data_IF_418288375865
#
_entry.id   IF_418288375865
#
_cell.length_a   1.000
_cell.length_b   1.000
_cell.length_c   1.000
_cell.angle_alpha   90.00
_cell.angle_beta   90.00
_cell.angle_gamma   90.00
#
_symmetry.space_group_name_H-M   'P 1'
#
loop_
_entity.id
_entity.type
_entity.pdbx_description
1 polymer ?
#
# COMPACT_ATOMS: atom_id res chain seq x y z
N UNK A 1 18.58 -1.24 -3.97
CA UNK A 1 16.82 -1.29 -4.20
C UNK A 1 16.68 -0.62 -5.50
N UNK A 2 17.07 0.31 -5.56
CA UNK A 2 16.84 2.08 -6.58
C UNK A 2 16.84 1.35 -7.89
N UNK A 3 18.25 0.64 -7.99
CA UNK A 3 18.57 0.06 -9.49
C UNK A 3 17.46 -0.47 -10.14
N UNK A 4 16.79 -1.36 -9.32
CA UNK A 4 15.65 -2.36 -9.64
C UNK A 4 14.76 -1.79 -10.45
N UNK A 5 13.69 -0.83 -8.99
CA UNK A 5 12.86 -0.13 -9.47
C UNK A 5 13.41 0.91 -10.66
N UNK A 6 13.97 1.12 -11.03
CA UNK A 6 14.52 1.81 -12.15
C UNK A 6 14.50 0.93 -13.75
N UNK A 7 14.97 -0.28 -13.16
CA UNK A 7 15.25 -1.24 -14.29
C UNK A 7 13.30 -1.54 -14.60
N UNK A 8 12.74 -1.52 -13.74
CA UNK A 8 11.09 -1.90 -13.40
C UNK A 8 10.46 -0.71 -15.04
N UNK A 9 10.82 0.27 -15.18
CA UNK A 9 10.26 1.54 -15.57
C UNK A 9 11.00 1.30 -16.72
N UNK A 10 12.23 0.88 -17.43
CA UNK A 10 13.16 1.21 -17.91
C UNK A 10 12.54 0.84 -19.47
N UNK A 11 12.55 1.59 -20.42
CA UNK A 11 11.77 1.13 -22.11
C UNK A 11 10.78 0.75 -21.76
N UNK A 12 9.54 1.09 -20.94
CA UNK A 12 8.27 0.80 -21.12
C UNK A 12 7.57 1.29 -22.08
N UNK A 13 6.57 0.32 -22.64
CA UNK A 13 5.44 0.91 -23.94
C UNK A 13 4.30 0.93 -23.46
N UNK A 14 3.39 2.16 -23.99
CA UNK A 14 2.13 2.22 -24.45
C UNK A 14 1.39 0.70 -24.61
N UNK A 15 0.33 -0.26 -23.57
CA UNK A 15 -0.10 -1.47 -22.96
C UNK A 15 0.87 -2.43 -22.46
N UNK A 16 2.01 -1.70 -21.89
CA UNK A 16 2.73 -2.44 -21.13
C UNK A 16 2.05 -2.61 -19.41
N UNK A 17 2.28 -3.55 -18.62
CA UNK A 17 1.76 -3.75 -17.66
C UNK A 17 2.74 -4.05 -16.41
N UNK A 18 3.25 -3.04 -15.35
CA UNK A 18 4.26 -3.40 -14.42
C UNK A 18 3.08 -3.73 -13.05
N UNK A 19 4.24 -4.55 -12.63
CA UNK A 19 3.85 -5.04 -11.24
C UNK A 19 5.13 -4.58 -10.31
N UNK A 20 4.75 -3.61 -9.32
CA UNK A 20 5.81 -3.31 -8.12
C UNK A 20 4.89 -4.03 -6.33
N UNK A 21 5.77 -5.20 -5.98
CA UNK A 21 5.22 -5.65 -4.78
C UNK A 21 6.50 -5.49 -3.77
N UNK A 22 6.37 -4.96 -2.75
CA UNK A 22 6.88 -5.05 -1.59
C UNK A 22 6.08 -5.57 -0.03
N UNK A 23 6.89 -6.00 0.39
CA UNK A 23 7.15 -6.76 1.81
C UNK A 23 8.00 -6.51 3.24
N UNK A 24 7.69 -5.64 3.85
CA UNK A 24 8.77 -5.42 4.57
C UNK A 24 8.74 -4.12 5.32
N UNK A 25 9.54 -3.82 6.41
CA UNK A 25 9.40 -2.80 7.10
C UNK A 25 9.36 -1.38 6.19
N UNK A 26 8.44 -0.47 6.79
CA UNK A 26 7.95 0.57 6.16
C UNK A 26 7.72 1.57 7.31
N UNK A 27 8.25 3.22 7.68
CA UNK A 27 8.68 3.77 8.14
C UNK A 27 8.64 5.33 8.12
N UNK A 28 7.59 6.73 9.14
CA UNK A 28 8.34 7.61 9.12
C UNK A 28 9.64 8.14 8.87
N UNK A 29 9.56 9.59 8.23
CA UNK A 29 10.76 10.67 8.64
C UNK A 29 9.67 11.79 8.82
N UNK A 30 10.37 12.79 9.44
CA UNK A 30 9.96 14.03 8.88
C UNK A 30 10.01 14.93 7.85
N UNK A 31 9.10 14.89 7.41
CA UNK A 31 8.92 16.31 5.96
C UNK A 31 9.68 17.23 6.10
N UNK A 32 10.64 17.57 5.11
CA UNK A 32 11.75 18.70 4.71
C UNK A 32 11.02 19.83 4.25
N UNK A 33 10.44 19.80 2.97
CA UNK A 33 9.66 20.43 2.01
C UNK A 33 8.11 20.81 2.12
N UNK A 34 7.53 20.21 3.14
CA UNK A 34 6.41 20.30 3.69
C UNK A 34 5.29 20.28 2.44
N UNK A 35 5.54 18.96 1.74
CA UNK A 35 4.60 18.55 1.02
C UNK A 35 3.43 17.69 1.19
N UNK A 36 3.90 16.86 2.73
CA UNK A 36 3.03 16.03 3.37
C UNK A 36 2.00 16.46 4.15
N UNK A 37 0.87 15.76 3.92
CA UNK A 37 -0.19 16.53 4.69
C UNK A 37 -0.19 16.33 6.29
N UNK A 38 0.62 15.68 6.73
CA UNK A 38 0.88 15.68 7.96
C UNK A 38 2.21 15.87 8.52
N UNK A 39 3.18 15.73 7.64
CA UNK A 39 4.22 16.25 8.11
C UNK A 39 5.25 15.48 8.09
N UNK A 40 5.17 13.95 7.61
CA UNK A 40 6.16 13.19 7.56
C UNK A 40 6.17 12.47 6.16
N UNK A 41 7.11 12.47 5.41
CA UNK A 41 7.60 11.09 4.12
C UNK A 41 7.20 9.74 5.15
N UNK A 42 6.89 9.04 3.90
CA UNK A 42 7.00 7.83 4.35
C UNK A 42 8.01 6.70 3.46
N UNK A 43 8.17 5.86 4.22
CA UNK A 43 9.90 5.26 3.75
C UNK A 43 9.45 3.62 3.69
N UNK A 44 10.25 3.03 2.79
CA UNK A 44 11.02 1.53 3.08
C UNK A 44 12.04 1.58 3.25
N UNK A 45 12.32 0.99 4.10
CA UNK A 45 13.69 0.39 4.69
C UNK A 45 13.95 -0.94 4.04
N UNK A 46 15.16 -0.47 2.97
CA UNK A 46 15.95 -1.81 2.99
C UNK A 46 16.70 -2.75 3.35
N UNK A 47 17.78 -3.62 3.52
CA UNK A 47 18.10 -4.55 4.43
C UNK A 47 18.88 -3.63 4.97
N UNK A 48 19.76 -2.83 4.29
CA UNK A 48 21.38 -2.18 4.57
C UNK A 48 20.77 -0.58 4.96
N UNK A 49 18.97 -0.52 5.27
CA UNK A 49 18.92 0.74 6.15
C UNK A 49 19.56 1.37 7.14
N UNK A 50 19.91 0.65 7.91
CA UNK A 50 20.99 1.17 8.96
C UNK A 50 22.64 2.06 8.37
N UNK A 51 22.87 1.57 7.17
CA UNK A 51 23.99 1.70 7.03
C UNK A 51 23.77 2.96 5.60
N UNK A 52 22.85 2.77 5.03
CA UNK A 52 22.31 3.52 3.65
C UNK A 52 21.35 4.57 3.88
N UNK A 53 20.46 4.48 5.07
CA UNK A 53 19.11 5.02 4.80
C UNK A 53 17.91 4.26 4.06
N UNK A 54 16.77 4.94 5.13
CA UNK A 54 15.85 4.61 4.65
C UNK A 54 15.27 5.18 2.72
N UNK A 55 14.72 4.69 2.22
CA UNK A 55 14.49 4.69 0.71
C UNK A 55 12.54 5.73 0.97
N UNK A 56 12.88 7.39 0.89
CA UNK A 56 11.54 7.77 1.30
C UNK A 56 10.51 7.98 -0.20
N UNK A 57 9.49 7.97 -0.30
CA UNK A 57 7.97 7.93 -0.96
C UNK A 57 8.44 8.71 -1.94
N UNK A 58 8.96 9.42 -1.81
CA UNK A 58 9.69 11.08 -3.07
C UNK A 58 10.59 10.65 -3.71
N UNK A 59 11.68 9.77 -3.49
CA UNK A 59 12.28 9.34 -4.36
C UNK A 59 11.93 7.80 -5.03
N UNK A 60 10.80 7.22 -4.40
CA UNK A 60 10.33 6.11 -5.16
C UNK A 60 8.98 6.75 -6.19
N UNK A 61 8.59 8.04 -5.89
CA UNK A 61 7.89 8.15 -6.98
C UNK A 61 8.50 8.82 -7.72
N UNK A 62 9.63 9.43 -7.53
CA UNK A 62 10.74 9.86 -8.95
C UNK A 62 11.36 8.79 -9.60
N UNK A 63 11.50 7.75 -9.58
CA UNK A 63 11.56 6.69 -9.67
C UNK A 63 11.12 5.87 -10.28
N UNK A 64 9.45 5.99 -9.98
CA UNK A 64 8.46 4.89 -11.01
C UNK A 64 7.53 5.36 -11.16
N UNK A 65 7.01 6.29 -10.68
CA UNK A 65 5.83 7.11 -10.87
C UNK A 65 6.05 8.05 -12.09
N UNK A 66 6.89 9.15 -11.57
CA UNK A 66 7.13 10.02 -12.76
C UNK A 66 7.36 9.43 -14.22
N UNK A 67 7.82 8.61 -14.45
CA UNK A 67 8.73 7.94 -15.85
C UNK A 67 7.69 7.76 -16.44
N UNK A 68 6.75 7.54 -15.97
CA UNK A 68 5.39 6.53 -16.90
C UNK A 68 4.28 7.16 -18.13
N UNK A 69 5.06 6.86 -19.22
CA UNK A 69 4.52 6.82 -20.24
C UNK A 69 3.03 6.81 -20.23
N UNK A 70 2.38 7.56 -21.43
CA UNK A 70 1.13 7.08 -21.94
C UNK A 70 0.85 5.79 -22.16
N UNK A 71 -0.62 5.02 -21.42
CA UNK A 71 -0.84 3.98 -21.90
C UNK A 71 -0.03 2.80 -21.32
N UNK A 72 1.07 2.73 -20.03
CA UNK A 72 1.54 1.91 -19.09
C UNK A 72 0.87 2.14 -18.11
N UNK A 73 0.89 0.98 -17.73
CA UNK A 73 0.08 0.86 -16.43
C UNK A 73 1.05 -0.14 -15.24
N UNK A 74 0.54 1.01 -13.79
CA UNK A 74 1.73 -0.02 -12.60
C UNK A 74 0.83 -0.02 -11.81
N UNK A 75 0.65 -1.61 -11.28
CA UNK A 75 0.06 -2.13 -10.14
C UNK A 75 1.08 -1.99 -8.89
N UNK A 76 1.29 -1.43 -7.66
CA UNK A 76 1.72 -1.32 -6.32
C UNK A 76 0.87 -2.19 -5.70
N UNK A 77 1.82 -3.45 -4.72
CA UNK A 77 1.25 -3.69 -3.64
C UNK A 77 2.14 -4.18 -2.71
N UNK A 78 1.61 -3.15 -1.70
CA UNK A 78 2.77 -2.88 -0.37
C UNK A 78 2.21 -3.19 1.02
N UNK A 79 2.40 -4.08 1.88
CA UNK A 79 3.09 -4.56 2.51
C UNK A 79 3.87 -4.30 3.63
N UNK A 80 2.82 -3.04 3.81
CA UNK A 80 4.40 -2.42 5.12
C UNK A 80 3.65 -1.50 6.00
N UNK A 81 4.03 -1.15 7.52
CA UNK A 81 3.39 0.11 8.00
C UNK A 81 3.46 1.48 7.74
N UNK A 82 2.84 2.17 7.97
CA UNK A 82 3.34 3.51 7.28
C UNK A 82 3.35 3.71 5.76
N UNK A 83 2.69 2.90 4.79
CA UNK A 83 2.90 2.99 4.01
C UNK A 83 1.69 3.18 2.40
N UNK A 84 0.55 3.67 3.20
CA UNK A 84 -0.39 4.36 2.41
C UNK A 84 -0.25 5.35 1.69
N UNK A 85 0.78 5.93 1.61
CA UNK A 85 1.66 6.73 0.86
C UNK A 85 2.28 6.73 0.07
N UNK A 86 3.19 5.38 0.43
CA UNK A 86 4.51 5.24 -0.19
C UNK A 86 4.92 5.72 -1.93
N UNK A 87 3.92 5.81 -2.16
CA UNK A 87 4.54 5.91 -3.64
C UNK A 87 3.76 7.66 -4.10
N UNK A 88 3.28 8.33 -3.13
CA UNK A 88 2.97 10.28 -3.19
C UNK A 88 2.05 9.72 -3.94
N UNK A 89 1.03 9.27 -4.16
CA UNK A 89 -0.26 9.19 -4.99
C UNK A 89 -1.27 10.25 -4.55
N UNK A 90 -1.58 10.83 -5.66
CA UNK A 90 -2.88 12.36 -5.25
C UNK A 90 -4.09 12.17 -4.89
N UNK A 91 -4.14 10.67 -5.31
CA UNK A 91 -6.06 10.55 -4.74
C UNK A 91 -5.52 9.03 -3.54
N UNK A 92 -6.58 8.81 -2.49
CA UNK A 92 -6.54 8.32 -1.63
C UNK A 92 -8.25 7.74 -1.97
N UNK A 93 -8.20 6.35 -2.32
CA UNK A 93 -9.85 6.03 -1.49
C UNK A 93 -9.81 5.12 -0.50
N UNK A 94 -11.03 5.61 0.11
CA UNK A 94 -11.17 4.81 1.47
C UNK A 94 -12.92 4.46 1.62
N UNK A 95 -13.02 3.82 2.33
CA UNK A 95 -14.04 3.24 2.38
C UNK A 95 -15.15 4.52 3.81
N UNK A 96 -16.10 4.79 3.26
CA UNK A 96 -16.77 6.18 4.17
C UNK A 96 -17.88 5.04 5.29
N UNK A 97 -18.35 6.00 5.84
CA UNK A 97 -18.85 5.40 7.35
C UNK A 97 -20.53 4.61 6.62
N UNK A 98 -20.49 4.90 5.56
CA UNK A 98 -21.86 4.41 4.40
C UNK A 98 -21.23 2.82 3.58
N UNK A 99 -20.47 2.43 4.09
CA UNK A 99 -19.75 1.06 3.56
C UNK A 99 -19.46 1.19 1.79
N UNK A 100 -19.14 3.11 1.24
CA UNK A 100 -18.53 3.19 0.45
C UNK A 100 -17.59 3.24 -0.02
N UNK A 101 -16.65 2.96 -1.46
CA UNK A 101 -15.49 3.58 -1.58
C UNK A 101 -15.51 5.12 -2.15
N UNK A 102 -14.83 5.83 -1.86
CA UNK A 102 -14.80 7.55 -1.88
C UNK A 102 -13.43 7.70 -1.79
N UNK A 103 -13.29 8.38 -3.21
CA UNK A 103 -12.10 9.13 -3.11
C UNK A 103 -11.94 10.47 -2.45
N UNK A 104 -10.54 10.79 -1.73
CA UNK A 104 -10.31 11.67 -1.27
C UNK A 104 -9.17 12.71 -1.96
N UNK A 105 -9.18 13.41 -1.95
CA UNK A 105 -7.69 14.85 -2.64
C UNK A 105 -6.66 15.10 -1.70
N UNK A 106 -5.47 13.93 -1.77
CA UNK A 106 -4.04 14.31 -1.10
C UNK A 106 -3.29 14.80 -1.69
N UNK A 107 -3.93 15.66 -2.97
CA UNK A 107 -2.88 16.66 -3.44
C UNK A 107 -1.74 17.76 -2.34
N UNK A 108 -1.08 17.97 -2.66
CA UNK A 108 -0.05 18.98 -1.61
C UNK A 108 -0.42 19.88 -1.90
N UNK A 109 -0.13 20.67 -0.61
CA UNK A 109 -0.66 21.96 -0.39
C UNK A 109 -0.02 23.30 -1.53
N UNK A 110 1.64 22.52 -1.24
CA UNK A 110 2.62 23.40 -1.43
C UNK A 110 2.31 23.17 -3.21
N UNK A 111 1.42 22.28 -3.92
CA UNK A 111 1.06 22.39 -5.23
C UNK A 111 2.75 21.29 -6.48
N UNK A 112 3.38 20.60 -5.22
CA UNK A 112 4.05 19.95 -6.30
C UNK A 112 3.63 18.79 -6.60
N UNK A 113 3.82 18.43 -7.97
CA UNK A 113 3.41 17.23 -8.85
C UNK A 113 3.79 15.99 -8.69
N UNK A 114 2.99 15.29 -8.19
CA UNK A 114 3.33 13.86 -7.65
C UNK A 114 2.62 12.87 -8.53
N UNK A 115 2.43 13.07 -9.87
CA UNK A 115 1.46 12.62 -10.80
C UNK A 115 2.37 11.66 -11.69
N UNK A 116 1.88 11.19 -13.41
CA UNK A 116 2.67 10.26 -13.99
C UNK A 116 2.72 11.09 -15.24
N UNK A 117 3.52 10.54 -16.35
CA UNK A 117 3.46 11.25 -17.52
C UNK A 117 3.24 10.85 -18.64
N UNK A 118 1.94 10.34 -17.97
CA UNK A 118 0.74 10.23 -18.88
C UNK A 118 -0.24 8.82 -18.63
N UNK A 119 0.90 7.66 -17.86
CA UNK A 119 0.24 5.96 -17.72
C UNK A 119 -0.27 6.15 -16.45
N UNK A 120 -0.66 5.28 -16.24
CA UNK A 120 -1.47 4.83 -14.86
C UNK A 120 -1.05 4.14 -13.45
N UNK A 121 -1.20 4.56 -12.12
CA UNK A 121 -0.47 3.84 -11.20
C UNK A 121 -1.97 4.06 -10.47
N UNK A 122 -1.86 2.66 -9.58
CA UNK A 122 -2.38 2.06 -8.70
C UNK A 122 -1.98 0.90 -7.64
N UNK A 123 -2.05 1.69 -6.84
CA UNK A 123 -1.79 1.05 -5.18
C UNK A 123 -2.14 0.51 -4.58
N UNK A 124 -2.10 -0.98 -3.88
CA UNK A 124 -2.94 -1.54 -2.45
C UNK A 124 -2.13 -1.62 -1.44
N UNK A 125 -2.26 -0.80 -0.65
CA UNK A 125 -1.67 -0.90 0.83
C UNK A 125 -2.61 -0.98 2.05
N UNK A 126 -2.12 -1.65 2.87
CA UNK A 126 -2.79 -1.43 4.55
C UNK A 126 -2.53 -0.27 5.40
N UNK A 127 -2.96 -0.17 6.20
CA UNK A 127 -3.14 0.95 7.67
C UNK A 127 -3.89 0.50 8.47
N UNK A 128 -3.18 0.67 9.65
CA UNK A 128 -3.87 0.38 10.87
C UNK A 128 -4.60 2.04 11.33
N UNK A 129 -5.70 1.10 11.89
CA UNK A 129 -6.97 3.00 12.49
C UNK A 129 -5.91 3.63 13.41
N UNK A 130 -5.12 3.42 14.08
CA UNK A 130 -4.93 3.71 15.33
C UNK A 130 -3.13 4.34 15.39
N UNK A 131 -2.73 4.89 14.49
CA UNK A 131 -1.53 5.56 13.99
C UNK A 131 -1.17 6.76 15.73
N UNK A 132 -1.31 6.53 16.37
CA UNK A 132 -0.52 7.46 17.35
C UNK A 132 0.78 7.20 17.50
N UNK A 133 1.37 8.34 16.69
CA UNK A 133 2.99 8.27 16.48
C UNK A 133 4.03 8.53 17.81
N UNK A 134 3.88 8.02 18.51
CA UNK A 134 4.40 7.82 19.96
C UNK A 134 4.26 6.71 20.61
N UNK A 135 5.72 6.29 21.23
CA UNK A 135 6.15 5.21 22.12
C UNK A 135 5.75 3.73 21.82
N UNK A 136 5.45 3.19 20.61
CA UNK A 136 5.41 2.07 20.14
C UNK A 136 6.36 1.14 18.79
N UNK A 137 7.20 1.78 18.60
CA UNK A 137 8.14 1.53 17.31
C UNK A 137 8.52 -0.55 17.87
N UNK A 138 8.44 -0.82 19.01
CA UNK A 138 7.99 -2.48 18.91
C UNK A 138 7.10 -3.19 19.04
N UNK A 139 6.08 -2.82 19.10
CA UNK A 139 4.55 -3.41 19.01
C UNK A 139 4.37 -2.71 17.49
N UNK A 140 4.75 -1.49 16.59
CA UNK A 140 4.97 -1.59 15.01
C UNK A 140 5.55 -2.46 14.27
N UNK A 141 6.27 -3.17 15.15
CA UNK A 141 7.00 -4.19 14.33
C UNK A 141 6.69 -5.32 14.39
N UNK A 142 5.60 -5.56 14.79
CA UNK A 142 4.54 -6.76 14.50
C UNK A 142 3.38 -7.04 14.19
N UNK A 143 3.64 -5.22 13.55
CA UNK A 143 1.48 -4.88 12.47
C UNK A 143 2.24 -5.61 11.31
N UNK A 144 1.60 -7.22 11.80
CA UNK A 144 0.58 -8.19 10.57
C UNK A 144 1.68 -7.80 8.86
N UNK A 145 2.49 -8.06 8.73
CA UNK A 145 2.81 -8.66 7.53
C UNK A 145 2.77 -9.75 7.26
N UNK A 146 2.47 -9.48 5.62
CA UNK A 146 1.66 -9.99 4.81
C UNK A 146 -0.23 -9.99 4.71
N UNK A 147 -0.69 -9.68 5.52
CA UNK A 147 -2.41 -9.51 5.34
C UNK A 147 -2.65 -8.85 4.59
N UNK A 148 -1.90 -7.67 3.93
CA UNK A 148 -1.80 -7.29 2.63
C UNK A 148 -1.94 -8.36 1.19
N UNK A 149 -0.71 -8.70 1.37
CA UNK A 149 -0.64 -9.53 0.56
C UNK A 149 -1.76 -10.78 0.04
N UNK A 150 -1.80 -11.73 1.47
CA UNK A 150 -2.54 -12.37 1.79
C UNK A 150 -4.19 -12.23 1.21
N UNK A 151 -4.38 -10.96 1.52
CA UNK A 151 -5.95 -11.11 1.26
C UNK A 151 -6.71 -10.64 -0.13
N UNK A 152 -5.21 -10.08 -0.60
CA UNK A 152 -4.85 -9.74 -1.98
C UNK A 152 -5.17 -11.27 -2.95
N UNK A 153 -4.06 -11.70 -2.66
CA UNK A 153 -3.89 -13.54 -3.22
C UNK A 153 -5.18 -14.11 -3.19
N UNK A 154 -5.73 -14.23 -1.83
CA UNK A 154 -7.15 -14.98 -1.58
C UNK A 154 -8.30 -14.10 -2.40
N UNK A 155 -8.04 -12.91 -2.66
CA UNK A 155 -9.51 -12.12 -3.60
C UNK A 155 -9.32 -12.47 -4.64
N UNK A 156 -8.07 -12.19 -5.18
CA UNK A 156 -7.72 -12.94 -6.59
C UNK A 156 -8.29 -14.38 -7.07
N UNK A 157 -7.82 -15.42 -6.36
CA UNK A 157 -8.12 -16.57 -6.39
C UNK A 157 -9.57 -17.51 -6.13
N UNK A 158 -10.22 -16.41 -5.22
CA UNK A 158 -11.65 -16.73 -4.81
C UNK A 158 -12.72 -16.15 -6.17
N UNK A 159 -11.81 -14.94 -7.62
CA UNK A 159 -12.69 -15.19 -8.41
C UNK A 159 -13.31 -14.04 -7.96
N UNK A 160 -12.65 -12.51 -6.62
CA UNK A 160 -13.52 -11.72 -6.75
C UNK A 160 -12.35 -10.62 -7.28
N UNK A 161 -11.34 -10.44 -8.25
CA UNK A 161 -11.04 -9.57 -9.13
C UNK A 161 -11.07 -9.07 -10.16
N UNK A 162 -12.85 -9.06 -10.10
CA UNK A 162 -13.57 -8.50 -11.53
C UNK A 162 -13.57 -7.02 -11.42
N UNK A 163 -13.42 -6.17 -10.44
CA UNK A 163 -13.36 -4.88 -9.96
C UNK A 163 -12.61 -4.53 -9.19
N UNK A 164 -11.95 -3.27 -8.89
CA UNK A 164 -10.85 -2.97 -7.97
C UNK A 164 -11.85 -2.88 -6.61
N UNK A 165 -13.04 -2.13 -6.70
CA UNK A 165 -14.40 -2.16 -5.48
C UNK A 165 -14.98 -3.64 -5.62
N UNK A 166 -14.72 -4.66 -5.74
CA UNK A 166 -15.47 -6.07 -5.62
C UNK A 166 -13.97 -6.72 -4.81
N UNK A 167 -12.69 -6.22 -5.17
CA UNK A 167 -10.97 -6.62 -4.79
C UNK A 167 -11.05 -6.43 -3.32
N UNK A 168 -11.10 -5.18 -3.29
CA UNK A 168 -11.20 -4.50 -1.68
C UNK A 168 -12.36 -4.64 -0.70
N UNK A 169 -13.30 -5.01 -1.34
CA UNK A 169 -14.50 -5.53 -0.06
C UNK A 169 -14.03 -7.00 -0.02
N UNK A 170 -13.37 -7.70 -0.89
CA UNK A 170 -12.78 -8.83 -0.33
C UNK A 170 -11.68 -8.77 0.43
N UNK A 171 -10.77 -8.70 -0.09
CA UNK A 171 -9.72 -8.27 0.89
C UNK A 171 -10.11 -7.94 2.32
N UNK A 172 -10.99 -6.64 2.22
CA UNK A 172 -11.42 -6.37 4.32
C UNK A 172 -12.07 -7.51 4.81
N UNK A 173 -13.16 -8.29 3.70
CA UNK A 173 -13.99 -9.67 4.12
C UNK A 173 -12.65 -10.24 4.61
N UNK A 174 -11.66 -10.43 4.11
CA UNK A 174 -10.42 -11.75 4.55
C UNK A 174 -10.15 -11.62 5.77
N UNK A 175 -9.65 -9.58 6.08
CA UNK A 175 -8.69 -9.37 7.06
C UNK A 175 -9.96 -9.59 8.64
N UNK A 176 -11.29 -9.12 8.46
CA UNK A 176 -11.80 -8.99 9.11
C UNK A 176 -12.09 -10.23 9.51
N UNK A 177 -12.53 -11.32 8.51
CA UNK A 177 -12.60 -13.06 9.45
C UNK A 177 -11.61 -13.45 9.69
N UNK A 178 -10.42 -13.17 9.46
CA UNK A 178 -9.37 -13.91 10.10
C UNK A 178 -9.15 -13.29 11.50
N UNK A 179 -9.60 -12.08 11.88
CA UNK A 179 -9.41 -11.30 13.02
C UNK A 179 -10.35 -11.43 14.19
N UNK A 180 -11.85 -12.31 13.79
CA UNK A 180 -12.87 -12.23 14.27
C UNK A 180 -13.36 -13.97 15.01
N UNK A 181 -12.58 -14.79 14.19
CA UNK A 181 -12.21 -16.21 14.74
C UNK A 181 -12.24 -16.41 16.10
N UNK A 182 -13.23 -16.96 16.51
CA UNK A 182 -13.27 -17.66 18.06
C UNK A 182 -12.50 -18.84 18.21
N UNK A 183 -11.07 -18.67 19.13
CA UNK A 183 -10.37 -20.11 19.01
C UNK A 183 -9.33 -20.19 18.26
N UNK A 184 -8.21 -19.89 18.03
CA UNK A 184 -7.19 -19.23 17.53
C UNK A 184 -6.66 -21.07 16.97
N UNK A 185 -7.57 -20.98 15.18
CA UNK A 185 -7.33 -21.76 14.48
C UNK A 185 -6.05 -21.77 13.72
N UNK A 186 -5.57 -23.13 13.74
CA UNK A 186 -4.12 -23.31 13.33
C UNK A 186 -3.96 -22.66 11.69
N UNK A 187 -3.17 -21.38 12.00
CA UNK A 187 -3.08 -20.90 10.77
C UNK A 187 -2.41 -21.75 9.65
N UNK A 188 -2.69 -21.87 8.73
CA UNK A 188 -1.85 -22.53 7.62
C UNK A 188 -0.48 -22.18 7.41
N UNK A 189 0.70 -22.43 8.25
CA UNK A 189 2.02 -22.45 8.05
C UNK A 189 2.75 -21.08 8.15
N UNK A 190 2.49 -20.40 7.23
CA UNK A 190 3.15 -18.52 6.75
C UNK A 190 2.78 -17.69 7.43
N UNK A 191 1.27 -17.30 7.59
CA UNK A 191 1.03 -16.28 8.45
C UNK A 191 1.11 -16.36 9.75
N UNK A 192 1.77 -17.72 10.55
CA UNK A 192 2.14 -17.79 11.88
C UNK A 192 3.95 -17.49 11.95
N UNK A 193 4.36 -17.64 11.02
CA UNK A 193 5.47 -17.52 11.12
C UNK A 193 6.24 -16.31 10.81
N UNK A 194 5.34 -15.31 9.95
CA UNK A 194 5.60 -13.98 10.00
C UNK A 194 5.13 -13.38 11.16
N UNK A 195 4.13 -13.71 11.68
CA UNK A 195 4.41 -12.91 13.30
C UNK A 195 4.96 -13.64 14.60
N UNK A 196 5.77 -13.44 15.04
CA UNK A 196 6.59 -13.61 16.10
C UNK A 196 6.41 -13.25 17.46
N UNK A 197 5.14 -14.16 17.88
CA UNK A 197 4.89 -14.22 19.12
C UNK A 197 3.30 -13.98 19.16
N UNK A 198 2.70 -15.01 19.55
CA UNK A 198 1.40 -15.47 20.35
C UNK A 198 0.86 -14.82 21.41
N UNK A 199 -0.05 -14.20 21.84
CA UNK A 199 -0.78 -13.46 22.64
C UNK A 199 -0.82 -12.12 22.29
N UNK A 200 -1.63 -11.28 21.32
CA UNK A 200 -2.26 -10.12 21.66
C UNK A 200 -3.74 -9.80 21.72
N UNK A 201 -4.23 -9.19 23.14
CA UNK A 201 -5.41 -8.80 23.46
C UNK A 201 -6.05 -7.76 22.93
N UNK A 202 -5.37 -7.19 21.64
CA UNK A 202 -6.06 -5.79 21.62
C UNK A 202 -6.19 -5.86 19.83
N UNK A 203 -6.95 -5.96 19.02
CA UNK A 203 -7.41 -6.29 18.00
C UNK A 203 -6.47 -5.32 16.68
N UNK A 204 -5.58 -6.10 15.71
CA UNK A 204 -5.45 -5.54 14.36
C UNK A 204 -6.18 -5.10 14.05
N UNK A 205 -6.11 -3.57 13.17
CA UNK A 205 -7.03 -3.07 12.43
C UNK A 205 -6.71 -2.87 11.13
N UNK A 206 -5.90 -3.62 10.35
CA UNK A 206 -5.68 -3.64 8.69
C UNK A 206 -6.87 -2.90 8.15
N UNK A 207 -6.54 -2.41 7.65
CA UNK A 207 -7.86 -2.20 6.55
C UNK A 207 -7.11 -2.02 5.15
N UNK A 208 -7.94 -2.58 3.83
CA UNK A 208 -7.25 -2.64 2.87
C UNK A 208 -7.20 -0.76 2.23
N UNK A 209 -6.19 -0.11 1.28
CA UNK A 209 -6.51 1.06 0.97
C UNK A 209 -5.46 0.92 -0.55
N UNK A 210 -6.51 1.91 -1.28
CA UNK A 210 -6.44 2.15 -2.84
C UNK A 210 -5.78 3.69 -2.94
N UNK A 211 -4.48 3.51 -3.10
CA UNK A 211 -4.45 4.88 -3.76
C UNK A 211 -3.98 5.16 -5.51
N UNK A 212 -4.49 5.53 -6.12
CA UNK A 212 -4.37 5.93 -7.65
C UNK A 212 -4.02 7.77 -8.10
N UNK A 213 -3.14 7.85 -9.39
CA UNK A 213 -2.90 9.05 -10.01
C UNK A 213 -4.33 9.88 -10.04
N UNK A 214 -5.41 9.14 -10.52
CA UNK A 214 -6.27 9.66 -10.97
C UNK A 214 -7.42 8.56 -10.42
N UNK A 215 -8.63 9.68 -9.88
CA UNK A 215 -10.04 9.41 -9.41
C UNK A 215 -10.65 8.59 -11.12
N UNK A 216 -11.17 7.17 -10.35
CA UNK A 216 -11.95 6.53 -10.95
C UNK A 216 -13.30 5.86 -10.52
N UNK A 217 -14.51 5.08 -11.06
CA UNK A 217 -15.74 4.53 -10.37
C UNK A 217 -14.54 2.81 -10.05
N UNK A 218 -14.53 2.70 -8.73
CA UNK A 218 -13.73 1.56 -8.79
C UNK A 218 -15.03 0.45 -8.41
N UNK A 219 -16.21 0.74 -8.85
CA UNK A 219 -17.03 -0.82 -8.99
C UNK A 219 -17.52 -1.33 -10.58
N UNK A 220 -17.74 -0.11 -11.63
CA UNK A 220 -17.23 -0.38 -12.88
C UNK A 220 -15.77 -0.63 -13.29
N UNK A 221 -14.73 -0.32 -13.17
CA UNK A 221 -13.44 -0.14 -13.62
C UNK A 221 -12.91 -1.30 -13.70
N UNK A 222 -12.49 -2.27 -14.58
CA UNK A 222 -11.93 -3.98 -13.95
C UNK A 222 -10.37 -3.55 -13.44
N UNK A 223 -10.44 -4.83 -13.00
CA UNK A 223 -9.09 -4.89 -12.71
C UNK A 223 -8.05 -6.03 -13.69
N UNK A 224 -7.25 -5.59 -14.03
CA UNK A 224 -6.23 -6.85 -14.50
C UNK A 224 -4.66 -6.49 -14.67
N UNK A 225 -4.35 -7.54 -13.94
CA UNK A 225 -2.72 -7.15 -13.89
C UNK A 225 -2.11 -7.68 -15.49
#
# INVERSE_FOLDING_TARGET
MILALSWLVQGCQPGDSLVFHFSGHGSQQKDSDGDDLDGYDETLCPTDFETEGMIVDDEINAVIVKPLTHGVKLHAIIDACHSSTVLDLPFLCRMDKSGKYVWEDHRPRSGAWKGTSGGEVISFSGCDDDQISAETSALSKITSTGAMTYSFIQAIESGHGNTYGSMLKAMRTTIHKKINEPGGGKLPSLISMLLPGGLFRGGIRQEPQLTANEQFDVYSKHFSL
#
